data_IF_747754775230
#
_entry.id   IF_747754775230
#
_cell.length_a   1.000
_cell.length_b   1.000
_cell.length_c   1.000
_cell.angle_alpha   90.00
_cell.angle_beta   90.00
_cell.angle_gamma   90.00
#
_symmetry.space_group_name_H-M   'P 1'
#
loop_
_entity.id
_entity.type
_entity.pdbx_description
1 polymer ?
#
# COMPACT_ATOMS: atom_id res chain seq x y z
N UNK A 1 -10.71 -4.18 27.64
CA UNK A 1 -9.89 -3.50 27.36
C UNK A 1 -8.81 -4.67 27.00
N UNK A 2 -8.47 -5.79 27.47
CA UNK A 2 -7.32 -6.17 28.51
C UNK A 2 -7.42 -7.59 27.10
N UNK A 3 -8.64 -7.94 26.68
CA UNK A 3 -8.75 -9.31 25.99
C UNK A 3 -8.75 -8.79 24.77
N UNK A 4 -9.24 -7.11 23.99
CA UNK A 4 -9.25 -6.61 22.96
C UNK A 4 -7.58 -6.90 22.88
N UNK A 5 -6.68 -6.47 23.74
CA UNK A 5 -5.10 -6.35 23.37
C UNK A 5 -4.44 -7.61 23.08
N UNK A 6 -4.89 -8.45 23.89
CA UNK A 6 -4.57 -10.44 23.59
C UNK A 6 -4.92 -10.43 22.74
N UNK A 7 -6.13 -10.22 22.20
CA UNK A 7 -6.28 -10.62 20.33
C UNK A 7 -5.74 -9.67 19.74
N UNK A 8 -5.53 -8.91 19.88
CA UNK A 8 -4.77 -7.60 18.28
C UNK A 8 -3.38 -8.32 18.55
N UNK A 9 -2.26 -8.79 19.46
CA UNK A 9 -1.52 -9.12 19.57
C UNK A 9 -1.60 -10.56 19.26
N UNK A 10 -2.15 -11.63 18.91
CA UNK A 10 -2.65 -12.81 18.56
C UNK A 10 -2.49 -12.59 17.46
N UNK A 11 -3.30 -11.85 16.96
CA UNK A 11 -3.45 -11.52 15.25
C UNK A 11 -1.98 -11.08 14.55
N UNK A 12 -0.97 -10.60 15.49
CA UNK A 12 0.23 -9.59 14.62
C UNK A 12 1.40 -10.49 15.56
N UNK A 13 1.10 -11.63 16.01
CA UNK A 13 1.90 -11.99 15.88
C UNK A 13 3.40 -12.35 15.68
N UNK A 14 3.37 -12.59 14.13
CA UNK A 14 4.42 -12.74 13.75
C UNK A 14 4.94 -11.57 12.75
N UNK A 15 4.59 -10.76 13.17
CA UNK A 15 5.08 -9.15 12.66
C UNK A 15 6.43 -8.89 13.08
N UNK A 16 7.21 -9.02 11.94
CA UNK A 16 8.68 -9.30 12.00
C UNK A 16 9.18 -9.73 13.10
N UNK A 17 8.85 -11.00 13.27
CA UNK A 17 9.05 -12.03 14.29
C UNK A 17 10.14 -12.75 13.45
N UNK A 18 10.12 -12.70 12.40
CA UNK A 18 11.82 -13.20 11.84
C UNK A 18 12.81 -12.55 11.58
N UNK A 19 12.72 -11.02 12.42
CA UNK A 19 14.24 -10.15 11.95
C UNK A 19 14.51 -10.39 13.60
N UNK A 20 15.95 -10.34 13.64
CA UNK A 20 16.72 -10.52 14.84
C UNK A 20 17.01 -8.71 15.58
N UNK A 21 15.96 -8.42 16.18
CA UNK A 21 15.68 -7.05 16.12
C UNK A 21 13.83 -7.13 17.28
N UNK A 22 14.32 -7.67 18.07
CA UNK A 22 12.95 -7.82 19.52
C UNK A 22 12.38 -6.36 19.60
N UNK A 23 12.85 -5.42 19.38
CA UNK A 23 12.40 -4.07 19.59
C UNK A 23 11.60 -3.44 18.54
N UNK A 24 11.29 -4.03 17.26
CA UNK A 24 10.41 -3.46 16.53
C UNK A 24 9.20 -4.48 16.30
N UNK A 25 9.03 -5.75 17.32
CA UNK A 25 7.60 -6.79 17.17
C UNK A 25 6.72 -5.69 18.24
N UNK A 26 5.05 -6.13 17.78
CA UNK A 26 4.38 -5.35 18.57
C UNK A 26 4.24 -6.74 19.62
N UNK A 27 4.08 -6.06 21.10
CA UNK A 27 3.90 -7.04 22.37
C UNK A 27 2.28 -6.25 22.71
N UNK A 28 1.92 -7.26 23.96
CA UNK A 28 0.63 -6.50 24.87
C UNK A 28 0.95 -4.91 24.92
N UNK A 29 2.20 -5.05 25.87
CA UNK A 29 2.54 -3.99 26.23
C UNK A 29 2.63 -2.55 25.24
N UNK A 30 3.04 -3.23 23.87
CA UNK A 30 3.48 -1.92 23.12
C UNK A 30 1.99 -1.75 22.72
N UNK A 31 0.74 -2.34 22.34
CA UNK A 31 -0.49 -2.00 21.96
C UNK A 31 -0.84 -1.36 23.43
N UNK A 32 -0.72 -1.65 24.97
CA UNK A 32 -1.47 -0.98 25.73
C UNK A 32 -0.67 0.68 25.95
N UNK A 33 0.94 0.55 25.69
CA UNK A 33 1.19 2.33 25.43
C UNK A 33 0.96 2.79 24.33
N UNK A 34 0.64 2.53 22.93
CA UNK A 34 -0.15 2.99 22.25
C UNK A 34 -1.71 3.35 22.37
N UNK A 35 -2.27 2.34 22.89
CA UNK A 35 -3.59 2.99 22.95
C UNK A 35 -3.31 4.00 24.16
N UNK A 36 -2.81 3.64 25.14
CA UNK A 36 -3.03 5.05 26.11
C UNK A 36 -2.25 6.40 25.88
N UNK A 37 -2.19 6.60 25.09
CA UNK A 37 -2.15 7.84 24.33
C UNK A 37 -3.32 8.67 23.41
N UNK A 38 -4.53 8.02 23.42
CA UNK A 38 -6.34 8.44 23.22
C UNK A 38 -6.91 8.48 24.50
N UNK A 39 -7.36 9.51 24.35
CA UNK A 39 -8.60 9.89 25.36
C UNK A 39 -8.94 8.63 25.78
N UNK A 40 -9.87 8.64 27.26
CA UNK A 40 -9.80 7.72 28.11
C UNK A 40 -11.35 6.62 27.81
N UNK A 41 -12.02 7.23 26.65
CA UNK A 41 -13.47 6.95 25.74
C UNK A 41 -13.15 6.50 24.98
N UNK A 42 -12.22 7.13 23.93
CA UNK A 42 -11.94 6.24 22.39
C UNK A 42 -11.18 5.15 22.47
N UNK A 43 -10.78 5.03 24.28
CA UNK A 43 -9.86 3.41 23.74
C UNK A 43 -10.53 2.41 23.39
N UNK A 44 -11.19 2.14 23.69
CA UNK A 44 -12.44 0.67 23.81
C UNK A 44 -13.21 0.67 22.53
N UNK A 45 -13.51 1.79 22.01
CA UNK A 45 -14.01 1.54 20.38
C UNK A 45 -12.56 1.88 19.78
N UNK A 46 -11.67 2.19 19.83
CA UNK A 46 -10.73 2.52 18.90
C UNK A 46 -9.71 0.35 18.72
N UNK A 47 -9.79 -0.06 19.87
CA UNK A 47 -9.19 -1.26 20.08
C UNK A 47 -10.65 -2.54 19.32
N UNK A 48 -11.48 -2.00 19.73
CA UNK A 48 -12.56 -3.24 19.39
C UNK A 48 -12.58 -3.14 17.79
N UNK A 49 -12.27 -1.57 16.67
CA UNK A 49 -12.12 -1.64 15.47
C UNK A 49 -10.97 -2.34 15.03
N UNK A 50 -10.10 -1.96 15.65
CA UNK A 50 -8.70 -2.68 15.51
C UNK A 50 -8.18 -4.11 15.30
N UNK A 51 -8.82 -4.62 16.74
CA UNK A 51 -9.14 -5.97 16.29
C UNK A 51 -9.99 -6.73 15.33
N UNK A 52 -11.08 -6.23 14.58
CA UNK A 52 -11.72 -6.39 13.67
C UNK A 52 -10.83 -5.91 12.72
N UNK A 53 -10.09 -5.18 12.50
CA UNK A 53 -9.77 -4.34 11.11
C UNK A 53 -8.27 -5.63 10.59
N UNK A 54 -7.67 -6.04 11.77
CA UNK A 54 -6.52 -6.64 11.94
C UNK A 54 -6.82 -7.96 11.86
N UNK A 55 -7.61 -8.68 12.40
CA UNK A 55 -8.46 -9.68 11.64
C UNK A 55 -8.69 -10.31 10.00
N UNK A 56 -9.81 -8.79 9.14
CA UNK A 56 -9.78 -8.82 8.05
C UNK A 56 -8.55 -8.55 7.11
N UNK A 57 -7.20 -7.41 7.83
CA UNK A 57 -6.82 -6.66 6.76
C UNK A 57 -5.07 -6.98 6.95
N UNK A 58 -4.72 -8.18 7.83
CA UNK A 58 -3.33 -8.29 8.05
C UNK A 58 -3.53 -9.74 7.49
N UNK A 59 -1.72 -9.79 7.13
CA UNK A 59 -1.53 -10.59 6.09
C UNK A 59 0.19 -11.39 7.12
N UNK A 60 -0.51 -12.42 7.44
CA UNK A 60 0.59 -13.22 8.19
C UNK A 60 1.52 -13.62 6.75
N UNK A 61 3.07 -13.82 7.43
CA UNK A 61 4.20 -14.84 6.84
C UNK A 61 3.15 -15.78 5.99
N UNK A 62 2.52 -16.75 6.89
CA UNK A 62 2.33 -17.87 6.20
C UNK A 62 0.86 -18.02 5.33
N UNK A 63 0.25 -16.84 5.31
CA UNK A 63 -0.57 -16.17 4.46
C UNK A 63 0.10 -15.58 3.18
N UNK A 64 0.63 -14.92 3.44
CA UNK A 64 1.32 -14.67 1.96
C UNK A 64 1.81 -15.19 1.20
N UNK A 65 2.74 -16.31 2.09
CA UNK A 65 4.04 -17.76 1.42
C UNK A 65 2.56 -18.68 1.02
N UNK A 66 1.20 -19.11 1.74
CA UNK A 66 0.51 -19.52 0.84
C UNK A 66 -0.27 -19.08 -0.59
N UNK A 67 -0.48 -17.91 -0.36
CA UNK A 67 -0.95 -16.84 -1.78
C UNK A 67 -0.11 -16.61 -2.76
N UNK A 68 1.24 -16.48 -2.74
CA UNK A 68 2.43 -16.90 -3.56
C UNK A 68 2.32 -18.23 -4.34
N UNK A 69 2.26 -19.37 -3.26
CA UNK A 69 2.20 -20.73 -3.90
C UNK A 69 0.66 -20.62 -4.54
N UNK A 70 -0.38 -20.57 -3.96
CA UNK A 70 -1.48 -20.18 -5.06
C UNK A 70 -1.29 -19.72 -6.46
N UNK A 71 -0.81 -18.64 -6.38
CA UNK A 71 -0.27 -18.09 -7.89
C UNK A 71 0.87 -18.51 -9.03
N UNK A 72 1.45 -19.42 -7.97
CA UNK A 72 2.25 -20.41 -9.20
C UNK A 72 1.00 -21.71 -10.03
N UNK A 73 0.93 -22.11 -8.82
CA UNK A 73 -0.15 -23.61 -9.20
C UNK A 73 -1.27 -22.85 -9.77
N UNK A 74 -2.16 -21.69 -9.68
CA UNK A 74 -2.75 -21.03 -10.81
C UNK A 74 -2.43 -20.63 -12.42
N UNK A 75 -0.78 -20.05 -12.23
CA UNK A 75 -0.31 -19.89 -13.69
C UNK A 75 0.30 -20.66 -14.25
N UNK A 76 0.91 -21.72 -13.32
CA UNK A 76 0.95 -23.21 -13.84
C UNK A 76 -0.21 -23.65 -14.69
N UNK A 77 -0.97 -23.85 -14.20
CA UNK A 77 -2.75 -24.11 -15.26
C UNK A 77 -2.97 -23.49 -16.09
N UNK A 78 -3.22 -22.28 -15.97
CA UNK A 78 -3.54 -21.12 -16.59
C UNK A 78 -2.62 -20.65 -18.06
N UNK A 79 -1.38 -21.27 -18.21
CA UNK A 79 -0.92 -21.04 -18.98
C UNK A 79 -0.45 -22.72 -19.80
N UNK A 80 -0.90 -23.78 -18.50
CA UNK A 80 -1.26 -25.39 -19.72
C UNK A 80 0.26 -26.15 -19.30
N UNK A 81 1.31 -25.86 -18.24
CA UNK A 81 2.19 -26.11 -18.05
C UNK A 81 2.29 -27.52 -17.12
N UNK A 82 2.67 -28.57 -17.21
CA UNK A 82 3.00 -29.85 -16.66
C UNK A 82 3.13 -30.02 -15.43
N UNK A 83 3.45 -28.80 -14.84
CA UNK A 83 4.08 -28.84 -13.39
C UNK A 83 4.45 -27.57 -13.32
N UNK A 84 4.66 -27.07 -11.96
CA UNK A 84 5.25 -25.58 -11.52
C UNK A 84 6.63 -25.61 -11.40
N UNK A 85 7.57 -26.75 -11.85
CA UNK A 85 9.14 -26.55 -12.15
C UNK A 85 9.11 -26.01 -13.63
N UNK A 86 8.26 -26.71 -14.40
CA UNK A 86 8.59 -26.05 -15.90
C UNK A 86 7.95 -24.79 -15.85
N UNK A 87 6.39 -24.32 -15.27
CA UNK A 87 6.25 -22.93 -14.94
C UNK A 87 7.34 -22.30 -14.78
N UNK A 88 8.37 -22.29 -13.54
CA UNK A 88 8.93 -21.39 -12.69
C UNK A 88 10.13 -21.05 -13.86
N UNK A 89 11.01 -22.33 -14.70
CA UNK A 89 11.90 -22.23 -15.44
C UNK A 89 11.60 -21.28 -16.48
N UNK A 90 10.58 -21.01 -17.40
CA UNK A 90 10.11 -20.44 -17.99
C UNK A 90 9.28 -18.62 -17.63
N UNK A 91 9.41 -18.49 -16.51
CA UNK A 91 9.02 -17.27 -16.01
C UNK A 91 10.30 -16.43 -15.05
N UNK A 92 10.19 -15.52 -15.77
CA UNK A 92 11.24 -14.49 -15.07
C UNK A 92 10.68 -13.43 -13.82
N UNK A 93 11.10 -13.26 -12.51
CA UNK A 93 10.59 -12.50 -11.66
C UNK A 93 11.36 -11.60 -11.78
N UNK A 94 10.62 -10.16 -11.46
CA UNK A 94 11.07 -9.13 -12.20
C UNK A 94 11.99 -8.51 -10.65
N UNK A 95 13.05 -7.88 -10.56
CA UNK A 95 13.62 -7.62 -9.45
C UNK A 95 14.08 -6.21 -9.97
N UNK A 96 13.14 -5.05 -9.87
CA UNK A 96 13.21 -3.49 -10.02
C UNK A 96 13.30 -2.56 -8.94
N UNK A 97 13.33 -3.05 -7.67
CA UNK A 97 13.30 -2.05 -6.64
C UNK A 97 14.48 -2.26 -5.62
N UNK A 98 14.92 -1.24 -5.53
CA UNK A 98 16.42 -1.25 -4.54
C UNK A 98 16.05 -2.05 -3.38
N UNK A 99 17.15 -2.64 -2.64
CA UNK A 99 17.09 -3.51 -1.35
C UNK A 99 16.48 -2.27 -0.55
N UNK A 100 15.60 -3.67 0.60
CA UNK A 100 15.03 -3.05 1.57
C UNK A 100 13.64 -2.05 0.99
N UNK A 101 13.57 -2.37 0.18
CA UNK A 101 11.58 -2.12 -0.47
C UNK A 101 10.88 -3.34 -0.63
N UNK A 102 9.75 -2.98 -0.22
CA UNK A 102 8.95 -4.36 -0.48
C UNK A 102 8.76 -5.20 -1.17
N UNK A 103 9.29 -5.15 -2.56
CA UNK A 103 9.13 -6.06 -3.79
C UNK A 103 10.45 -6.56 -3.52
N UNK A 104 11.55 -6.59 -2.58
CA UNK A 104 12.80 -7.72 -2.51
C UNK A 104 12.27 -7.91 -1.28
N UNK A 105 11.59 -8.09 -0.64
CA UNK A 105 11.27 -8.60 0.48
C UNK A 105 9.96 -9.61 0.07
N UNK A 106 9.69 -9.58 -0.69
CA UNK A 106 8.30 -10.16 -1.18
C UNK A 106 9.07 -11.47 -2.25
N UNK A 107 10.16 -11.19 -3.08
CA UNK A 107 10.95 -11.68 -3.56
C UNK A 107 11.67 -13.03 -2.60
N UNK A 108 12.63 -12.79 -1.39
CA UNK A 108 13.14 -13.22 -0.43
C UNK A 108 12.09 -14.25 0.06
N UNK A 109 11.16 -13.82 0.15
CA UNK A 109 10.05 -14.97 0.78
C UNK A 109 9.48 -15.97 -0.71
N UNK A 110 9.43 -15.54 -1.52
CA UNK A 110 8.92 -16.28 -2.77
C UNK A 110 10.04 -17.02 -2.83
N UNK A 111 11.17 -17.12 -3.03
CA UNK A 111 12.72 -17.92 -3.54
C UNK A 111 12.91 -18.71 -1.66
N UNK A 112 12.46 -18.66 -0.64
CA UNK A 112 12.43 -19.72 0.61
C UNK A 112 10.83 -20.33 0.02
N UNK A 113 9.97 -19.54 -0.63
CA UNK A 113 9.12 -20.79 -0.81
C UNK A 113 9.33 -21.59 -2.22
N UNK A 114 10.17 -21.29 -3.24
CA UNK A 114 10.34 -22.32 -4.11
C UNK A 114 11.43 -23.38 -4.07
N UNK A 115 11.87 -23.16 -3.01
CA UNK A 115 13.40 -23.43 -2.28
C UNK A 115 13.14 -24.62 -1.79
N UNK A 116 11.65 -24.37 -0.67
CA UNK A 116 11.22 -25.34 0.09
C UNK A 116 10.21 -26.19 -0.49
N UNK A 117 9.25 -26.17 -1.36
CA UNK A 117 8.47 -26.80 -2.21
C UNK A 117 8.50 -27.39 -3.36
N UNK A 118 9.66 -26.90 -4.07
CA UNK A 118 9.68 -26.86 -5.16
C UNK A 118 11.24 -27.81 -5.95
N UNK A 119 12.39 -26.86 -4.89
CA UNK A 119 13.70 -27.28 -4.75
C UNK A 119 14.35 -26.64 -5.85
N UNK A 120 13.75 -25.40 -6.01
CA UNK A 120 14.32 -24.30 -7.22
C UNK A 120 14.77 -22.93 -6.25
N UNK A 121 15.57 -22.68 -7.15
CA UNK A 121 16.15 -20.95 -6.88
C UNK A 121 15.37 -20.06 -7.57
N UNK A 122 15.68 -18.78 -7.20
CA UNK A 122 14.52 -17.39 -8.19
C UNK A 122 15.83 -17.27 -9.15
N UNK A 123 17.53 -18.00 -9.28
CA UNK A 123 18.30 -17.82 -10.05
C UNK A 123 17.90 -19.70 -11.20
N UNK A 124 17.02 -20.18 -10.61
CA UNK A 124 16.72 -21.29 -12.04
C UNK A 124 15.62 -21.13 -12.15
N UNK A 125 14.80 -19.75 -11.80
CA UNK A 125 13.46 -19.01 -12.84
C UNK A 125 14.47 -18.26 -14.18
N UNK A 126 13.04 -18.51 -15.38
CA UNK A 126 13.35 -18.44 -16.57
C UNK A 126 14.81 -18.57 -17.38
N UNK A 127 15.45 -19.59 -16.86
CA UNK A 127 16.47 -20.37 -17.11
C UNK A 127 15.93 -21.42 -19.06
N UNK A 128 15.18 -21.58 -18.63
CA UNK A 128 14.61 -22.22 -20.04
C UNK A 128 13.69 -20.92 -21.03
N UNK A 129 13.05 -20.20 -20.63
CA UNK A 129 12.85 -18.88 -21.41
C UNK A 129 12.15 -18.25 -20.77
N UNK A 130 11.91 -16.42 -20.61
CA UNK A 130 11.47 -15.68 -20.13
C UNK A 130 9.98 -15.20 -21.02
N UNK A 131 9.29 -16.06 -20.97
CA UNK A 131 7.68 -16.01 -21.65
C UNK A 131 7.10 -15.47 -21.11
N UNK A 132 7.15 -15.42 -19.63
CA UNK A 132 6.14 -14.77 -18.55
C UNK A 132 7.30 -13.93 -17.28
N UNK A 133 7.12 -12.85 -17.40
CA UNK A 133 7.66 -11.49 -16.78
C UNK A 133 7.00 -11.17 -15.59
N UNK A 134 7.31 -11.60 -14.36
CA UNK A 134 6.15 -11.50 -12.99
C UNK A 134 7.03 -10.45 -11.80
N UNK A 135 6.07 -9.56 -11.26
CA UNK A 135 6.51 -8.90 -10.59
C UNK A 135 5.19 -9.11 -9.58
N UNK A 136 5.96 -9.34 -8.09
CA UNK A 136 5.47 -9.38 -7.44
C UNK A 136 5.87 -8.62 -6.26
N UNK A 137 4.47 -7.76 -5.43
CA UNK A 137 4.69 -6.84 -4.48
C UNK A 137 3.70 -7.10 -2.99
N UNK A 138 3.93 -6.55 -2.33
CA UNK A 138 2.91 -6.71 -1.16
C UNK A 138 1.44 -5.47 -1.48
N UNK A 139 1.33 -4.15 -1.66
CA UNK A 139 0.65 -3.52 -1.44
C UNK A 139 0.92 -2.29 -2.69
N UNK A 140 -0.67 -2.38 -3.58
CA UNK A 140 -0.76 -1.19 -4.26
C UNK A 140 -1.46 -0.48 -3.32
N UNK A 141 -1.05 1.06 -2.86
CA UNK A 141 -1.77 1.89 -2.41
C UNK A 141 -1.93 3.12 -3.49
N UNK A 142 -1.14 3.84 -3.47
CA UNK A 142 -1.16 5.03 -4.58
C UNK A 142 -0.77 4.67 -6.38
N UNK A 143 -0.23 3.57 -6.56
CA UNK A 143 0.72 2.93 -7.47
C UNK A 143 1.48 3.52 -8.14
N UNK A 144 2.44 4.62 -7.30
CA UNK A 144 3.28 5.50 -8.39
C UNK A 144 4.53 4.49 -8.66
N UNK A 145 5.08 3.72 -7.37
CA UNK A 145 5.98 2.93 -7.48
C UNK A 145 5.88 1.65 -8.51
N UNK A 146 4.29 0.96 -9.06
CA UNK A 146 4.22 0.31 -10.29
C UNK A 146 4.47 1.08 -11.41
N UNK A 147 4.02 2.15 -11.54
CA UNK A 147 4.11 3.01 -12.92
C UNK A 147 5.22 3.16 -13.17
N UNK A 148 6.39 3.65 -12.21
CA UNK A 148 7.77 3.88 -12.22
C UNK A 148 8.76 3.02 -12.32
N UNK A 149 8.77 1.49 -11.97
CA UNK A 149 9.06 0.49 -12.39
C UNK A 149 8.74 -0.62 -13.35
N UNK A 150 7.67 -0.82 -13.63
CA UNK A 150 7.03 -0.73 -15.21
C UNK A 150 7.26 0.31 -16.13
N UNK A 151 7.96 1.46 -16.02
CA UNK A 151 8.04 2.26 -17.44
C UNK A 151 9.51 1.91 -17.26
N UNK A 152 10.19 1.90 -16.53
CA UNK A 152 11.66 2.06 -16.44
C UNK A 152 11.75 0.13 -17.25
N UNK A 153 11.55 -0.69 -16.98
CA UNK A 153 11.41 -2.23 -17.14
C UNK A 153 11.08 -1.78 -18.16
N UNK A 154 10.14 -1.74 -19.18
CA UNK A 154 9.44 -1.73 -20.47
C UNK A 154 10.26 -1.17 -21.29
N UNK A 155 11.61 -0.16 -21.40
CA UNK A 155 12.28 0.01 -22.26
C UNK A 155 13.36 -0.31 -21.74
N UNK A 156 14.10 -1.47 -21.14
CA UNK A 156 14.99 -2.59 -20.99
C UNK A 156 14.93 -3.52 -21.99
N UNK A 157 15.93 -3.93 -22.65
CA UNK A 157 16.48 -5.20 -23.31
C UNK A 157 15.41 -6.00 -23.34
N UNK A 158 14.78 -7.15 -24.23
CA UNK A 158 14.31 -7.98 -23.77
C UNK A 158 14.92 -9.08 -24.60
N UNK A 159 15.38 -8.29 -25.52
CA UNK A 159 16.31 -9.61 -26.43
C UNK A 159 17.34 -8.65 -27.90
N UNK A 160 17.77 -9.01 -28.62
CA UNK A 160 18.63 -8.16 -29.19
C UNK A 160 17.31 -7.10 -30.11
N UNK A 161 17.55 -6.17 -29.92
CA UNK A 161 17.42 -4.93 -30.49
C UNK A 161 15.49 -5.08 -30.49
N UNK A 162 15.19 -5.81 -29.65
CA UNK A 162 14.23 -5.83 -28.96
C UNK A 162 13.52 -5.15 -27.38
N UNK A 163 12.65 -4.23 -26.99
CA UNK A 163 12.61 -3.59 -25.50
C UNK A 163 11.47 -4.97 -25.38
N UNK A 164 11.09 -4.67 -23.75
CA UNK A 164 9.94 -5.04 -22.83
C UNK A 164 8.44 -5.39 -23.75
N UNK A 165 8.32 -3.80 -23.53
CA UNK A 165 7.25 -3.65 -24.29
C UNK A 165 6.40 -4.37 -25.20
N UNK A 166 7.80 -4.26 -26.36
CA UNK A 166 7.71 -5.33 -27.49
C UNK A 166 6.96 -6.43 -27.85
N UNK A 167 7.89 -6.90 -26.77
CA UNK A 167 7.96 -8.14 -26.43
C UNK A 167 6.43 -8.67 -25.44
N UNK A 168 6.13 -7.63 -25.11
CA UNK A 168 4.56 -7.23 -24.82
C UNK A 168 3.64 -7.49 -25.49
N UNK A 169 4.14 -7.01 -26.80
CA UNK A 169 2.57 -6.45 -28.22
C UNK A 169 3.01 -7.54 -28.66
N UNK A 170 4.12 -8.50 -29.10
CA UNK A 170 3.74 -9.18 -29.94
C UNK A 170 3.41 -10.68 -28.79
N UNK A 171 3.32 -10.75 -27.60
CA UNK A 171 3.15 -11.64 -27.57
C UNK A 171 4.61 -12.50 -26.90
N UNK A 172 6.01 -12.28 -27.38
CA UNK A 172 7.20 -12.72 -26.69
C UNK A 172 7.25 -12.85 -25.25
N UNK A 173 6.48 -12.13 -24.61
CA UNK A 173 6.46 -12.42 -23.05
C UNK A 173 5.08 -11.90 -22.23
N UNK A 174 4.16 -12.64 -21.26
CA UNK A 174 3.37 -12.20 -21.02
C UNK A 174 3.45 -11.70 -19.45
N UNK A 175 3.17 -10.21 -19.27
CA UNK A 175 3.60 -9.70 -18.13
C UNK A 175 2.48 -9.78 -17.03
N UNK A 176 2.67 -10.15 -15.67
CA UNK A 176 2.22 -11.00 -14.87
C UNK A 176 2.03 -9.81 -13.41
N UNK A 177 1.17 -9.10 -12.92
CA UNK A 177 1.12 -8.47 -11.68
C UNK A 177 0.54 -9.26 -10.17
N UNK A 178 1.81 -9.76 -8.97
CA UNK A 178 0.88 -10.66 -8.19
C UNK A 178 1.62 -9.63 -7.02
N UNK A 179 -0.18 -9.44 -6.28
CA UNK A 179 -0.10 -8.21 -5.24
C UNK A 179 -0.72 -9.19 -4.38
N UNK A 180 -0.54 -8.92 -2.87
CA UNK A 180 -0.97 -8.75 -1.59
C UNK A 180 -2.69 -8.54 -1.25
N UNK A 181 -2.54 -6.97 -1.65
CA UNK A 181 -3.40 -5.92 -1.66
C UNK A 181 -3.16 -5.39 -2.81
N UNK A 182 -4.75 -5.00 -3.20
CA UNK A 182 -4.87 -3.53 -4.48
C UNK A 182 -6.11 -3.12 -3.41
N UNK A 183 -5.83 -1.41 -4.34
CA UNK A 183 -6.89 -0.42 -4.16
C UNK A 183 -7.22 -0.37 -5.21
N UNK A 184 -8.43 -0.81 -5.52
CA UNK A 184 -9.21 -0.79 -6.85
C UNK A 184 -9.53 0.00 -7.50
N UNK A 185 -9.87 1.72 -6.92
CA UNK A 185 -9.97 2.70 -7.64
C UNK A 185 -8.75 2.70 -7.92
N UNK A 186 -7.56 2.93 -7.66
CA UNK A 186 -6.07 3.54 -7.80
C UNK A 186 -5.35 2.36 -8.42
N UNK A 187 -5.52 1.40 -8.89
CA UNK A 187 -5.26 0.13 -9.87
C UNK A 187 -6.03 0.63 -11.08
N UNK A 188 -7.41 1.04 -11.17
CA UNK A 188 -7.95 1.06 -12.54
C UNK A 188 -7.17 2.26 -12.90
N UNK A 189 -6.96 3.56 -12.49
CA UNK A 189 -6.74 4.57 -12.66
C UNK A 189 -4.93 4.64 -13.23
N UNK A 190 -4.34 3.71 -12.42
CA UNK A 190 -2.86 2.87 -12.70
C UNK A 190 -2.64 2.50 -14.27
N UNK A 191 -3.91 1.83 -14.13
CA UNK A 191 -4.11 0.52 -15.35
C UNK A 191 -4.38 1.49 -16.88
N UNK A 192 -4.89 2.91 -17.03
CA UNK A 192 -5.47 3.79 -17.63
C UNK A 192 -4.04 4.45 -17.91
N UNK A 193 -3.37 4.68 -16.92
CA UNK A 193 -1.98 5.81 -17.09
C UNK A 193 -0.67 4.86 -17.50
N UNK A 194 -0.81 3.53 -17.48
CA UNK A 194 0.23 2.88 -18.06
C UNK A 194 -0.23 2.91 -19.91
N UNK A 195 -1.56 2.92 -19.99
CA UNK A 195 -1.82 3.14 -21.06
C UNK A 195 -0.86 4.28 -21.98
N UNK A 196 -1.46 5.27 -21.70
CA UNK A 196 -0.59 6.83 -21.72
C UNK A 196 0.90 6.87 -21.77
N UNK A 197 1.73 6.26 -20.86
CA UNK A 197 2.64 6.58 -20.12
C UNK A 197 3.79 5.76 -20.88
N UNK A 198 3.55 4.01 -21.00
CA UNK A 198 4.49 2.87 -21.23
C UNK A 198 3.34 2.61 -22.34
N UNK A 199 2.86 1.90 -22.61
CA UNK A 199 1.96 1.57 -23.72
C UNK A 199 0.42 0.78 -24.20
N UNK A 200 -0.76 0.94 -25.23
CA UNK A 200 -1.77 -0.18 -24.50
C UNK A 200 -1.76 -1.28 -24.42
N UNK A 201 -0.59 -2.24 -25.35
CA UNK A 201 -0.13 -2.99 -25.02
C UNK A 201 0.33 -3.84 -23.79
N UNK A 202 0.96 -3.16 -22.97
CA UNK A 202 1.24 -3.07 -21.29
C UNK A 202 0.14 -3.19 -20.49
N UNK A 203 -0.63 -2.27 -20.83
CA UNK A 203 -1.90 -1.85 -20.47
C UNK A 203 -3.31 -2.59 -20.25
N UNK A 204 -3.22 -3.38 -21.36
CA UNK A 204 -4.17 -4.38 -21.78
C UNK A 204 -4.11 -5.84 -22.11
N UNK A 205 -2.73 -5.97 -21.85
CA UNK A 205 -2.03 -7.48 -22.41
C UNK A 205 -1.63 -8.18 -21.16
N UNK A 206 -1.51 -7.68 -20.11
CA UNK A 206 -1.02 -7.90 -18.60
C UNK A 206 -2.21 -8.62 -17.35
N UNK A 207 -1.82 -9.68 -16.83
CA UNK A 207 -2.61 -10.59 -16.02
C UNK A 207 -2.59 -9.76 -14.65
N UNK A 208 -3.49 -9.35 -13.59
CA UNK A 208 -3.10 -9.25 -12.18
C UNK A 208 -4.09 -10.74 -11.21
N UNK A 209 -3.07 -10.87 -10.18
CA UNK A 209 -3.53 -11.60 -9.70
C UNK A 209 -2.95 -10.93 -7.79
N UNK A 210 -4.43 -11.03 -7.04
CA UNK A 210 -4.14 -10.50 -6.02
C UNK A 210 -5.07 -11.30 -4.88
N UNK A 211 -4.92 -10.81 -3.91
CA UNK A 211 -5.07 -11.92 -2.47
C UNK A 211 -6.17 -11.28 -2.20
N UNK A 212 -6.29 -10.06 -1.71
CA UNK A 212 -7.42 -9.12 -1.42
C UNK A 212 -7.60 -7.94 -2.30
N UNK A 213 -8.78 -7.23 -2.37
CA UNK A 213 -9.00 -5.83 -3.33
C UNK A 213 -9.67 -5.15 -1.99
N UNK A 214 -9.39 -4.27 -1.98
CA UNK A 214 -9.28 -2.93 -0.62
C UNK A 214 -10.83 -2.03 -1.63
N UNK A 215 -12.05 -2.03 -1.34
CA UNK A 215 -12.46 -1.26 -2.11
C UNK A 215 -11.87 0.63 -1.22
N UNK A 216 -11.81 1.35 -2.02
CA UNK A 216 -11.76 2.54 -2.13
C UNK A 216 -12.30 3.94 -3.11
N UNK A 217 -13.71 3.18 -3.55
CA UNK A 217 -14.30 4.15 -4.50
C UNK A 217 -14.81 5.33 -3.98
N UNK A 218 -15.35 6.19 -3.96
CA UNK A 218 -16.35 7.93 -3.38
C UNK A 218 -16.91 7.88 -3.90
N UNK A 219 -17.70 6.96 -5.07
CA UNK A 219 -19.19 7.10 -5.77
C UNK A 219 -19.93 6.56 -4.51
N UNK A 220 -21.34 7.17 -5.04
CA UNK A 220 -22.88 6.61 -4.46
C UNK A 220 -22.73 5.74 -4.21
N UNK A 221 -23.20 5.03 -3.28
CA UNK A 221 -23.49 3.70 -2.52
C UNK A 221 -21.99 2.37 -3.18
N UNK A 222 -20.97 2.75 -2.91
CA UNK A 222 -19.64 2.63 -2.77
C UNK A 222 -19.46 2.30 -1.25
N UNK A 223 -18.29 0.95 -1.28
CA UNK A 223 -17.70 -0.08 -0.32
C UNK A 223 -16.71 1.24 0.19
N UNK A 224 -16.41 1.25 1.38
CA UNK A 224 -15.33 2.24 1.71
C UNK A 224 -14.22 1.83 3.10
N UNK A 225 -13.23 1.32 2.68
CA UNK A 225 -12.44 0.21 3.53
C UNK A 225 -11.11 1.15 3.41
N UNK A 226 -11.44 2.56 3.99
CA UNK A 226 -10.18 3.20 4.51
C UNK A 226 -10.73 4.14 5.68
N UNK A 227 -9.78 5.11 6.13
CA UNK A 227 -10.04 5.69 7.05
C UNK A 227 -10.59 7.26 6.24
N UNK A 228 -11.79 7.58 5.91
CA UNK A 228 -12.21 8.62 5.31
C UNK A 228 -12.93 9.27 6.11
N UNK A 229 -12.98 10.26 6.75
CA UNK A 229 -13.59 10.98 7.94
C UNK A 229 -15.16 11.95 7.12
N UNK A 230 -16.08 12.32 8.27
CA UNK A 230 -17.06 13.29 7.57
C UNK A 230 -16.97 14.43 7.86
N UNK A 231 -17.37 15.19 7.41
CA UNK A 231 -17.21 16.22 7.53
C UNK A 231 -17.86 17.22 8.59
N UNK A 232 -18.98 16.74 9.35
CA UNK A 232 -19.76 17.11 10.18
C UNK A 232 -19.09 16.60 11.58
N UNK A 233 -19.03 17.75 12.92
CA UNK A 233 -18.37 17.24 14.05
C UNK A 233 -17.06 17.41 14.03
N UNK A 234 -16.18 18.11 13.21
CA UNK A 234 -14.55 17.73 13.27
C UNK A 234 -14.45 19.25 13.71
N UNK A 235 -13.75 19.56 14.64
CA UNK A 235 -13.18 20.79 15.51
C UNK A 235 -12.09 21.47 14.62
N UNK A 236 -12.32 22.47 15.05
CA UNK A 236 -11.38 23.64 14.10
C UNK A 236 -10.07 23.72 13.46
N UNK A 237 -9.28 22.49 14.56
CA UNK A 237 -8.05 22.11 14.09
C UNK A 237 -7.91 21.60 13.12
N UNK A 238 -9.04 20.39 12.65
CA UNK A 238 -9.14 19.77 11.32
C UNK A 238 -9.29 20.96 9.97
N UNK A 239 -10.20 21.83 10.43
CA UNK A 239 -10.66 23.03 9.14
C UNK A 239 -9.31 23.41 9.06
N UNK A 240 -8.89 24.32 9.98
CA UNK A 240 -7.40 24.83 10.13
C UNK A 240 -6.19 23.63 9.02
N UNK A 241 -6.21 22.78 9.45
CA UNK A 241 -4.94 21.89 9.13
C UNK A 241 -6.13 21.65 7.22
N UNK A 242 -7.40 21.17 7.15
CA UNK A 242 -7.85 21.59 5.35
C UNK A 242 -7.12 22.60 5.26
N UNK A 243 -7.29 24.14 5.18
CA UNK A 243 -6.85 24.84 4.69
C UNK A 243 -5.45 25.43 4.95
N UNK A 244 -4.71 24.74 5.68
CA UNK A 244 -2.96 24.79 4.98
C UNK A 244 -3.13 23.43 3.64
N UNK A 245 -3.43 22.22 3.66
CA UNK A 245 -3.23 21.46 2.63
C UNK A 245 -3.65 21.90 1.81
N UNK A 246 -5.36 23.21 1.14
CA UNK A 246 -5.84 23.34 0.01
C UNK A 246 -5.04 24.58 -0.16
N UNK A 247 -4.30 25.19 0.46
CA UNK A 247 -3.08 26.31 0.06
C UNK A 247 -1.85 25.57 -0.73
N UNK A 248 -1.53 24.69 0.10
CA UNK A 248 -0.31 23.49 -0.63
C UNK A 248 -0.65 23.50 -1.38
N UNK A 249 -1.45 22.41 -2.02
CA UNK A 249 -2.20 21.92 -3.33
C UNK A 249 -2.16 22.88 -4.31
N UNK A 250 -3.36 24.25 -3.92
CA UNK A 250 -3.42 25.01 -4.93
C UNK A 250 -2.15 25.79 -5.70
N UNK A 251 -1.22 25.70 -4.51
CA UNK A 251 0.75 26.30 -5.01
C UNK A 251 1.18 25.51 -5.82
N UNK A 252 0.92 23.95 -5.63
CA UNK A 252 1.04 22.91 -6.37
C UNK A 252 0.86 22.87 -7.81
N UNK A 253 -0.46 22.95 -7.74
CA UNK A 253 -1.55 22.99 -9.14
C UNK A 253 -1.51 24.15 -10.04
N UNK A 254 -1.60 25.47 -9.09
CA UNK A 254 -1.14 26.29 -10.08
C UNK A 254 0.50 26.59 -10.86
N UNK A 255 1.75 25.83 -9.83
CA UNK A 255 2.55 25.73 -11.48
C UNK A 255 2.47 24.79 -12.40
N UNK A 256 1.67 23.44 -12.58
CA UNK A 256 1.34 22.98 -13.67
C UNK A 256 0.62 22.87 -14.24
N UNK A 257 -1.04 24.08 -14.15
CA UNK A 257 -2.06 24.23 -14.63
C UNK A 257 -2.76 23.09 -14.49
N UNK A 258 -3.13 22.85 -13.57
CA UNK A 258 -4.07 21.53 -12.83
C UNK A 258 -5.16 21.76 -12.12
N UNK A 259 -6.23 21.37 -12.18
CA UNK A 259 -7.21 21.47 -11.05
C UNK A 259 -7.28 20.36 -10.46
N UNK A 260 -7.58 20.12 -8.89
CA UNK A 260 -8.06 19.13 -7.72
C UNK A 260 -8.86 19.45 -7.12
N UNK A 261 -9.66 18.32 -7.54
CA UNK A 261 -11.11 18.65 -6.54
C UNK A 261 -10.60 18.33 -4.80
N UNK A 262 -11.93 18.73 -4.44
CA UNK A 262 -11.37 18.48 -2.87
C UNK A 262 -12.14 17.29 -2.32
N UNK A 263 -11.06 16.02 -2.07
CA UNK A 263 -11.87 14.72 -1.48
C UNK A 263 -11.10 14.38 0.21
N UNK A 264 -11.83 15.48 0.98
CA UNK A 264 -11.09 15.43 2.47
C UNK A 264 -12.47 14.55 2.97
N UNK A 265 -13.51 14.60 2.55
CA UNK A 265 -14.45 14.27 3.52
C UNK A 265 -15.43 13.08 2.61
N UNK A 266 -15.86 11.50 3.10
CA UNK A 266 -16.69 10.68 2.66
C UNK A 266 -17.91 11.44 2.57
N UNK A 267 -18.86 11.38 1.57
CA UNK A 267 -20.23 11.73 1.11
C UNK A 267 -21.12 11.42 2.59
N UNK A 268 -22.07 11.89 3.11
CA UNK A 268 -22.81 11.66 4.06
C UNK A 268 -23.90 10.90 3.98
N UNK A 269 -23.34 9.31 4.87
CA UNK A 269 -24.90 8.00 4.15
C UNK A 269 -23.58 7.39 3.70
N UNK A 270 -22.28 7.32 2.99
CA UNK A 270 -21.63 6.91 2.77
C UNK A 270 -20.83 6.30 4.20
N UNK A 271 -20.28 4.50 3.67
CA UNK A 271 -20.83 3.57 3.19
C UNK A 271 -22.55 2.99 3.24
N UNK A 272 -23.42 2.93 2.11
CA UNK A 272 -24.58 2.97 2.74
C UNK A 272 -25.14 1.48 3.47
N UNK A 273 -23.94 0.63 3.30
CA UNK A 273 -24.02 -0.61 4.40
C UNK A 273 -22.39 -0.85 4.87
N UNK A 274 -22.45 -0.44 6.37
CA UNK A 274 -21.35 -0.63 7.09
C UNK A 274 -21.25 -2.17 7.21
N UNK A 275 -20.02 -2.25 6.61
CA UNK A 275 -19.40 -3.94 6.26
C UNK A 275 -18.03 -4.07 6.71
N UNK A 276 -17.56 -2.81 7.13
CA UNK A 276 -15.64 -3.34 7.09
C UNK A 276 -15.65 -2.44 8.53
N UNK A 277 -15.98 -1.57 9.20
CA UNK A 277 -16.49 -1.31 10.67
C UNK A 277 -17.52 -2.39 11.34
N UNK A 278 -17.07 -2.67 12.45
CA UNK A 278 -18.34 -3.11 13.57
C UNK A 278 -19.63 -2.39 13.65
N UNK A 279 -19.65 -0.82 13.11
CA UNK A 279 -20.22 -0.17 13.75
C UNK A 279 -20.50 1.17 12.68
N UNK A 280 -21.30 1.99 11.92
CA UNK A 280 -21.14 3.55 11.12
C UNK A 280 -20.51 4.36 12.87
N UNK A 281 -21.44 4.21 13.54
CA UNK A 281 -20.98 5.09 14.98
C UNK A 281 -19.22 4.77 14.98
N UNK A 282 -19.05 3.54 15.44
CA UNK A 282 -17.26 3.00 15.80
C UNK A 282 -16.81 3.52 14.59
N UNK A 283 -16.84 3.20 13.00
CA UNK A 283 -16.50 4.15 12.17
C UNK A 283 -15.56 5.31 12.03
N UNK A 284 -17.06 6.28 12.64
CA UNK A 284 -17.06 7.77 12.93
C UNK A 284 -16.07 7.98 13.96
N UNK A 285 -16.51 7.50 15.11
CA UNK A 285 -15.28 7.35 16.12
C UNK A 285 -13.31 7.69 15.69
N UNK A 286 -13.44 6.28 15.24
CA UNK A 286 -12.42 5.77 14.53
C UNK A 286 -11.44 6.84 13.65
N UNK A 287 -12.33 7.46 12.77
CA UNK A 287 -11.44 8.27 11.40
C UNK A 287 -11.17 9.54 12.48
N UNK A 288 -12.28 9.89 13.16
CA UNK A 288 -11.75 11.47 13.99
C UNK A 288 -11.06 11.17 14.86
N UNK A 289 -10.91 10.40 15.69
CA UNK A 289 -9.40 10.15 16.64
C UNK A 289 -8.37 9.73 15.81
N UNK A 290 -8.36 8.89 14.38
CA UNK A 290 -6.71 9.10 14.15
C UNK A 290 -6.77 10.41 13.23
N UNK A 291 -7.85 10.83 12.77
CA UNK A 291 -7.36 12.15 11.98
C UNK A 291 -6.97 13.14 13.07
N UNK A 292 -7.53 13.53 14.30
CA UNK A 292 -7.18 14.49 15.15
C UNK A 292 -5.53 14.06 15.75
N UNK A 293 -5.23 12.91 16.20
CA UNK A 293 -3.81 12.21 16.40
C UNK A 293 -3.02 12.80 15.58
N UNK A 294 -3.28 12.27 14.32
CA UNK A 294 -1.90 12.77 13.26
C UNK A 294 -2.03 13.84 12.74
N UNK A 295 -3.02 14.97 13.20
CA UNK A 295 -2.70 16.32 13.02
C UNK A 295 -2.08 16.78 14.28
N UNK A 296 -2.44 16.33 15.19
CA UNK A 296 -1.42 16.32 16.61
C UNK A 296 0.20 15.98 16.47
N UNK A 297 0.48 15.17 16.08
CA UNK A 297 1.55 14.29 15.67
C UNK A 297 2.47 15.01 14.43
N UNK A 298 1.70 15.70 13.46
CA UNK A 298 2.51 16.60 12.45
C UNK A 298 2.91 17.70 13.14
N UNK A 299 1.84 18.18 14.19
CA UNK A 299 2.22 19.86 14.52
C UNK A 299 3.32 19.36 15.43
N UNK A 300 3.33 18.74 16.68
CA UNK A 300 4.22 18.14 17.42
C UNK A 300 5.80 18.29 16.95
N UNK A 301 5.52 17.10 15.51
CA UNK A 301 6.94 16.92 15.23
C UNK A 301 7.45 17.92 14.18
N UNK A 302 6.63 19.00 14.28
CA UNK A 302 7.18 20.16 13.38
C UNK A 302 7.59 19.87 11.68
N UNK A 303 6.68 18.56 11.20
CA UNK A 303 6.81 17.93 9.97
C UNK A 303 6.11 18.54 8.72
N UNK A 304 7.24 19.03 7.73
CA UNK A 304 6.96 19.68 6.89
C UNK A 304 6.95 19.22 5.55
N UNK A 305 6.51 18.11 5.56
CA UNK A 305 6.64 16.96 4.19
C UNK A 305 5.28 16.65 3.48
N UNK A 306 5.46 17.68 2.30
CA UNK A 306 4.32 17.97 1.62
C UNK A 306 3.50 17.03 1.46
N UNK A 307 3.52 15.84 1.35
CA UNK A 307 3.04 14.33 0.80
C UNK A 307 2.60 13.74 2.03
N UNK A 308 3.11 14.01 3.14
CA UNK A 308 3.13 13.50 4.63
C UNK A 308 1.86 13.97 5.01
N UNK A 309 0.50 13.28 5.39
CA UNK A 309 -0.65 14.12 6.18
C UNK A 309 -0.87 12.79 6.87
N UNK A 310 -2.13 14.08 7.92
CA UNK A 310 -2.59 13.16 9.11
C UNK A 310 -2.68 11.48 9.36
N UNK A 311 -3.50 10.66 7.88
CA UNK A 311 -3.92 10.08 7.46
C UNK A 311 -2.73 9.39 6.29
N UNK A 312 -1.51 9.26 6.33
CA UNK A 312 -0.78 9.10 5.53
C UNK A 312 -0.03 9.86 4.55
N UNK A 313 0.60 9.12 3.72
CA UNK A 313 1.00 10.05 2.53
C UNK A 313 0.21 9.54 1.15
N UNK A 314 -0.33 11.04 0.45
CA UNK A 314 -0.77 11.08 -0.36
C UNK A 314 0.01 11.67 -1.93
N UNK A 315 -0.87 11.74 -3.01
CA UNK A 315 -0.45 12.73 -4.15
C UNK A 315 -0.58 13.86 -3.34
N UNK A 316 0.78 14.63 -4.11
CA UNK A 316 0.91 16.23 -3.64
C UNK A 316 -0.07 16.95 -4.40
N UNK A 317 -0.56 16.31 -5.42
CA UNK A 317 -1.58 17.28 -6.80
C UNK A 317 -3.02 16.77 -5.46
N UNK A 318 -3.35 16.09 -4.57
CA UNK A 318 -4.89 15.88 -4.29
C UNK A 318 -4.85 16.95 -2.58
N UNK A 319 -6.58 17.29 -2.63
CA UNK A 319 -6.89 17.58 -1.49
C UNK A 319 -7.71 17.04 -1.14
N UNK A 320 -6.70 16.01 -0.05
CA UNK A 320 -7.30 15.03 1.05
C UNK A 320 -6.14 14.91 2.30
N UNK A 321 -6.74 14.15 3.28
CA UNK A 321 -6.27 14.37 4.70
C UNK A 321 -5.15 12.82 4.93
N UNK A 322 -4.61 12.37 4.03
CA UNK A 322 -3.74 11.15 3.68
C UNK A 322 -4.60 10.11 2.75
N UNK A 323 -4.36 9.07 2.65
CA UNK A 323 -4.87 7.97 1.83
C UNK A 323 -5.35 6.91 2.73
N UNK A 324 -5.16 6.75 4.29
CA UNK A 324 -5.75 6.05 4.99
C UNK A 324 -6.19 4.73 4.93
N UNK A 325 -5.11 4.02 4.46
CA UNK A 325 -4.72 2.96 4.09
C UNK A 325 -5.15 1.76 5.44
N UNK A 326 -5.52 0.72 5.42
CA UNK A 326 -6.00 -0.25 6.27
C UNK A 326 -5.76 -1.35 6.14
N UNK A 327 -4.29 -1.91 5.39
CA UNK A 327 -4.09 -3.11 5.07
C UNK A 327 -2.15 -3.22 5.79
N UNK A 328 -2.34 -4.74 5.98
CA UNK A 328 -1.19 -4.67 6.69
C UNK A 328 -0.69 -6.56 6.34
N UNK A 329 0.67 -5.89 6.37
CA UNK A 329 1.32 -7.60 6.37
C UNK A 329 2.74 -7.78 7.05
N UNK A 330 2.83 -8.90 7.85
CA UNK A 330 4.25 -9.39 8.45
C UNK A 330 5.50 -8.51 8.26
N UNK A 331 5.68 -8.15 7.09
CA UNK A 331 6.67 -7.24 6.92
C UNK A 331 6.56 -5.22 7.02
N UNK A 332 5.44 -5.36 6.34
CA UNK A 332 5.30 -4.07 6.21
C UNK A 332 3.67 -3.37 6.65
N UNK A 333 4.00 -2.22 7.14
CA UNK A 333 2.94 -1.16 7.26
C UNK A 333 3.09 0.03 6.18
N UNK A 334 2.14 -0.23 5.14
CA UNK A 334 2.28 1.05 4.24
C UNK A 334 2.41 2.45 4.47
N UNK A 335 3.52 3.17 4.14
CA UNK A 335 2.97 4.69 4.49
C UNK A 335 2.14 5.70 4.23
N UNK A 336 1.16 5.03 3.34
CA UNK A 336 -0.24 5.64 2.91
C UNK A 336 -1.27 4.98 4.30
N UNK A 337 -1.47 4.65 5.55
CA UNK A 337 -1.55 4.45 6.23
C UNK A 337 -1.49 4.98 7.29
N UNK A 338 -2.50 5.71 8.00
CA UNK A 338 -2.86 6.41 9.44
C UNK A 338 -1.32 6.71 9.92
N UNK A 339 -0.95 7.91 10.34
CA UNK A 339 0.47 7.93 11.01
C UNK A 339 0.40 7.11 12.28
N UNK A 340 -0.35 7.42 12.92
CA UNK A 340 -0.80 6.83 14.57
C UNK A 340 -0.40 5.14 14.51
N UNK A 341 -0.41 4.90 12.91
CA UNK A 341 0.21 3.11 13.18
C UNK A 341 1.63 2.67 12.91
N UNK A 342 2.56 4.20 12.44
CA UNK A 342 3.63 4.02 11.62
C UNK A 342 4.81 5.08 12.01
N UNK A 343 4.58 6.57 11.73
CA UNK A 343 5.56 7.62 12.22
C UNK A 343 5.95 7.88 13.71
N UNK A 344 7.00 7.78 13.94
CA UNK A 344 7.74 8.18 15.52
C UNK A 344 7.86 9.57 15.12
N UNK A 345 7.58 10.47 15.94
CA UNK A 345 7.86 11.97 15.88
C UNK A 345 6.80 12.19 16.81
N UNK A 346 7.33 13.63 17.27
CA UNK A 346 6.04 14.67 18.23
C UNK A 346 5.94 13.81 19.54
N UNK A 347 7.23 13.06 20.22
CA UNK A 347 6.60 12.31 21.60
C UNK A 347 5.27 11.07 21.37
N UNK A 348 4.94 11.43 20.29
CA UNK A 348 3.73 9.89 19.85
C UNK A 348 5.25 8.77 19.29
N UNK A 349 3.99 7.34 20.33
CA UNK A 349 5.12 6.26 19.76
C UNK A 349 4.03 5.16 18.98
N UNK A 350 4.07 5.18 17.67
CA UNK A 350 3.22 4.50 16.85
C UNK A 350 3.21 3.10 17.06
N UNK A 351 2.00 2.55 16.44
CA UNK A 351 1.95 0.98 17.08
C UNK A 351 2.73 0.12 16.41
N UNK A 352 3.35 0.57 15.28
CA UNK A 352 4.35 -0.55 14.53
C UNK A 352 5.58 -0.04 14.39
N UNK A 353 6.56 -0.01 14.86
CA UNK A 353 8.03 0.41 14.73
C UNK A 353 8.60 0.14 13.61
N UNK A 354 8.20 0.67 12.35
CA UNK A 354 8.68 0.59 11.00
C UNK A 354 9.83 1.46 11.11
N UNK A 355 11.33 0.26 11.06
CA UNK A 355 12.97 0.44 10.25
C UNK A 355 12.75 1.21 8.93
N UNK A 356 12.55 2.09 8.59
CA UNK A 356 12.98 2.60 7.50
C UNK A 356 14.40 2.99 7.14
N UNK A 357 14.98 2.40 6.47
CA UNK A 357 16.70 2.33 5.76
C UNK A 357 16.63 4.14 5.96
N UNK A 358 16.99 4.73 6.58
CA UNK A 358 17.89 6.20 6.44
C UNK A 358 16.52 6.82 7.99
N UNK A 359 17.45 8.00 8.41
CA UNK A 359 16.96 8.83 9.30
C UNK A 359 15.46 8.91 9.42
N UNK A 360 14.64 9.58 10.06
CA UNK A 360 12.74 9.38 9.78
C UNK A 360 13.16 10.77 9.37
N UNK A 361 14.24 11.86 9.60
CA UNK A 361 14.51 13.59 9.26
C UNK A 361 15.38 13.53 7.99
N UNK A 362 15.52 12.85 7.23
CA UNK A 362 16.41 12.68 5.83
C UNK A 362 15.66 12.46 5.19
N UNK A 363 15.11 13.38 4.08
CA UNK A 363 15.14 13.10 2.64
C UNK A 363 14.90 11.90 1.70
N UNK A 364 12.86 12.32 1.81
CA UNK A 364 12.68 11.56 0.73
C UNK A 364 12.96 13.11 0.03
N UNK A 365 13.89 13.74 -0.65
CA UNK A 365 13.95 14.40 -1.78
C UNK A 365 13.50 13.86 -2.44
N UNK A 366 12.18 13.58 -3.01
CA UNK A 366 11.64 13.66 -4.26
C UNK A 366 12.25 15.04 -5.08
N UNK A 367 13.15 15.07 -5.60
CA UNK A 367 14.07 16.18 -6.36
C UNK A 367 13.03 15.28 -7.66
N UNK A 368 11.70 16.34 -8.43
CA UNK A 368 10.99 15.95 -9.09
C UNK A 368 12.36 16.28 -10.44
N UNK A 369 12.12 15.10 -11.47
CA UNK A 369 13.53 15.26 -11.83
C UNK A 369 12.83 16.46 -13.09
N UNK A 370 13.31 17.35 -13.22
CA UNK A 370 13.02 18.84 -13.67
C UNK A 370 12.47 18.72 -15.55
N UNK A 371 12.54 17.45 -16.14
CA UNK A 371 12.40 17.26 -17.53
C UNK A 371 11.19 16.90 -17.61
N UNK A 372 9.96 16.11 -16.54
CA UNK A 372 9.03 15.77 -16.80
C UNK A 372 8.08 16.12 -16.05
N UNK A 373 7.06 17.00 -16.67
CA UNK A 373 5.54 17.15 -16.14
C UNK A 373 4.63 16.42 -15.50
N UNK A 374 4.74 16.56 -14.46
CA UNK A 374 4.08 15.86 -13.81
C UNK A 374 2.52 15.39 -14.25
N UNK A 375 2.21 15.06 -15.12
CA UNK A 375 0.77 14.53 -15.81
C UNK A 375 -0.01 13.89 -14.90
N UNK A 376 -0.64 15.04 -14.37
CA UNK A 376 -1.89 14.23 -13.72
C UNK A 376 -2.66 14.97 -14.38
N UNK A 377 -3.58 13.99 -14.75
CA UNK A 377 -4.46 13.84 -15.44
C UNK A 377 -5.69 13.53 -14.63
N UNK A 378 -6.36 14.68 -14.61
CA UNK A 378 -8.08 14.88 -14.03
C UNK A 378 -8.80 13.90 -15.06
N UNK A 379 -9.12 12.57 -14.70
CA UNK A 379 -10.43 12.49 -15.43
C UNK A 379 -11.08 12.05 -14.04
#
# INVERSE_FOLDING_TARGET
>A
MEQLITSIYQTLEDYRADENRPHVRVTTDSIRNWINQFDNDLRVPILTELDNIFKKRYCSKSKVKNFLDQVIQLLTKDFGFKNANEFLKNSDFLNLQPEGKSQRIMLSLFDELIQEKYGLSLADCGTTSKKYSIYVDDILCTGLTLISDIKEWSEMEFSKGKTNKQAVADGSTVLVFAYVFIHKKNYRKKKAEMRFKISDAVANNHKMYRLEEIENGTEQNSKIDLIYPLENGQPKSVSDYKNKIVEQVDNHTRRYNTISPEEFYRPNGQPSNEQFFTSPENRIIVENAFLQKGIEILDNANAQIPNMRALGYSLPSLKDFGFGALCFTWRNVPNNAPLVFWYSGGGFTPLFKVTRGGNPIVNFNFVPNPTTPDDDLSF
#
